data_IF_224961868652
#
_entry.id   IF_224961868652
#
_cell.length_a   1.000
_cell.length_b   1.000
_cell.length_c   1.000
_cell.angle_alpha   90.00
_cell.angle_beta   90.00
_cell.angle_gamma   90.00
#
_symmetry.space_group_name_H-M   'P 1'
#
loop_
_entity.id
_entity.type
_entity.pdbx_description
1 polymer ?
#
# COMPACT_ATOMS: atom_id res chain seq x y z
N UNK A 1 -7.31 -1.27 24.80
CA UNK A 1 -5.82 -0.61 24.21
C UNK A 1 -5.46 -0.96 22.65
N UNK A 2 -5.36 0.03 22.46
CA UNK A 2 -4.72 -0.92 20.32
C UNK A 2 -3.25 -0.61 20.58
N UNK A 3 -2.46 -1.79 20.33
CA UNK A 3 -1.52 -2.00 20.60
C UNK A 3 -0.68 -1.48 19.15
N UNK A 4 -0.56 -0.09 19.06
CA UNK A 4 -0.17 0.05 17.56
C UNK A 4 1.71 0.08 17.50
N UNK A 5 2.08 -0.78 16.69
CA UNK A 5 3.33 -1.26 16.69
C UNK A 5 4.05 -0.65 15.83
N UNK A 6 3.17 -0.13 15.25
CA UNK A 6 4.42 1.22 13.57
C UNK A 6 4.17 2.06 13.80
N UNK A 7 4.78 3.22 13.12
CA UNK A 7 4.63 4.92 12.59
C UNK A 7 3.82 4.50 11.88
N UNK A 8 3.29 3.56 10.86
CA UNK A 8 2.18 3.64 9.95
C UNK A 8 0.68 3.31 10.29
N UNK A 9 0.87 2.55 11.52
CA UNK A 9 -0.06 2.31 12.33
C UNK A 9 -0.96 3.22 13.33
N UNK A 10 -0.12 3.98 13.78
CA UNK A 10 -0.17 5.10 14.85
C UNK A 10 -0.77 6.40 13.76
N UNK A 11 -0.46 6.70 12.32
CA UNK A 11 -0.58 7.89 11.52
C UNK A 11 -1.54 7.01 10.89
N UNK A 12 -2.17 6.04 10.66
CA UNK A 12 -3.50 5.76 10.62
C UNK A 12 -4.30 5.40 11.67
N UNK A 13 -4.28 5.36 12.41
CA UNK A 13 -5.60 5.31 13.80
C UNK A 13 -5.92 6.82 14.01
N UNK A 14 -4.44 8.09 13.76
CA UNK A 14 -5.00 9.15 13.56
C UNK A 14 -5.90 10.31 12.45
N UNK A 15 -5.70 9.70 11.47
CA UNK A 15 -6.03 10.14 10.28
C UNK A 15 -5.95 9.17 9.08
N UNK A 16 -7.18 8.20 9.29
CA UNK A 16 -7.41 6.70 8.60
C UNK A 16 -7.58 6.87 7.04
N UNK A 17 -8.62 8.06 6.88
CA UNK A 17 -9.28 8.42 5.53
C UNK A 17 -7.55 9.01 4.52
N UNK A 18 -6.78 10.22 5.37
CA UNK A 18 -6.21 10.95 4.85
C UNK A 18 -4.81 9.96 4.38
N UNK A 19 -3.96 9.12 5.40
CA UNK A 19 -2.93 8.28 5.24
C UNK A 19 -3.19 7.48 4.59
N UNK A 20 -4.35 6.42 4.19
CA UNK A 20 -4.42 5.57 3.53
C UNK A 20 -4.79 6.02 1.50
N UNK A 21 -5.18 7.38 1.72
CA UNK A 21 -4.97 8.26 0.18
C UNK A 21 -3.95 8.23 0.14
N UNK A 22 -2.62 8.69 0.71
CA UNK A 22 -1.31 9.50 0.73
C UNK A 22 -0.85 7.68 0.48
N UNK A 23 -0.44 6.74 1.22
CA UNK A 23 0.09 5.33 0.65
C UNK A 23 -0.58 5.16 -0.34
N UNK A 24 -2.12 4.84 -0.78
CA UNK A 24 -2.27 4.59 -1.84
C UNK A 24 -1.84 5.13 -3.20
N UNK A 25 -1.58 6.83 -3.12
CA UNK A 25 -1.53 7.17 -4.27
C UNK A 25 0.15 7.50 -4.23
N UNK A 26 1.13 6.47 -3.27
CA UNK A 26 2.69 6.54 -3.50
C UNK A 26 2.66 4.68 -4.07
N UNK A 27 1.57 4.29 -3.94
CA UNK A 27 1.59 2.71 -4.74
C UNK A 27 1.27 3.11 -5.75
N UNK A 28 0.44 3.73 -6.41
CA UNK A 28 -0.01 4.22 -7.74
C UNK A 28 1.26 4.47 -8.64
N UNK A 29 1.91 5.42 -7.82
CA UNK A 29 2.78 5.74 -8.29
C UNK A 29 4.15 4.98 -8.64
N UNK A 30 4.50 4.07 -7.66
CA UNK A 30 5.27 2.69 -7.70
C UNK A 30 5.38 2.23 -9.28
N UNK A 31 3.85 1.96 -9.06
CA UNK A 31 2.63 0.63 -9.98
C UNK A 31 3.10 0.63 -11.45
N UNK A 32 2.83 2.64 -11.80
CA UNK A 32 2.99 3.46 -12.65
C UNK A 32 4.42 3.55 -13.41
N UNK A 33 5.58 3.63 -12.59
CA UNK A 33 7.07 3.23 -12.58
C UNK A 33 7.23 2.30 -13.06
N UNK A 34 7.32 0.90 -12.48
CA UNK A 34 7.39 -0.37 -12.36
C UNK A 34 6.68 -0.66 -13.96
N UNK A 35 5.59 -0.48 -14.42
CA UNK A 35 4.36 -0.83 -15.79
C UNK A 35 4.86 -0.02 -16.46
N UNK A 36 6.07 1.03 -16.59
CA UNK A 36 6.79 1.75 -17.22
C UNK A 36 8.17 1.06 -17.65
N UNK A 37 8.83 0.77 -16.75
CA UNK A 37 10.05 -1.00 -16.59
C UNK A 37 9.92 -1.45 -17.62
N UNK A 38 8.76 -1.69 -17.09
CA UNK A 38 8.70 -3.15 -17.83
C UNK A 38 8.28 -2.96 -19.51
N UNK A 39 8.21 -1.96 -20.08
CA UNK A 39 7.91 -1.43 -21.45
C UNK A 39 9.26 -1.75 -21.56
N UNK A 40 10.41 -1.27 -21.16
CA UNK A 40 11.65 -1.23 -22.00
C UNK A 40 12.18 -2.85 -21.92
N UNK A 41 13.32 -2.66 -22.78
CA UNK A 41 13.97 -4.05 -23.05
C UNK A 41 14.80 -4.26 -22.14
N UNK A 42 14.44 -5.54 -21.21
CA UNK A 42 14.72 -5.58 -19.92
C UNK A 42 15.67 -6.87 -20.15
N UNK A 43 16.36 -6.93 -19.29
CA UNK A 43 17.26 -8.34 -19.36
C UNK A 43 16.35 -9.99 -18.39
N UNK A 44 16.28 -10.73 -18.56
CA UNK A 44 15.80 -12.12 -17.62
C UNK A 44 15.44 -11.77 -16.48
N UNK A 45 16.51 -11.03 -15.92
CA UNK A 45 17.39 -10.89 -14.64
C UNK A 45 16.14 -9.76 -13.71
N UNK A 46 16.12 -8.64 -14.81
CA UNK A 46 15.81 -7.14 -13.98
C UNK A 46 13.96 -7.73 -14.81
N UNK A 47 13.62 -8.60 -15.49
CA UNK A 47 12.59 -8.84 -16.14
C UNK A 47 12.00 -9.76 -14.48
N UNK A 48 12.81 -9.95 -13.96
CA UNK A 48 12.36 -10.93 -12.79
C UNK A 48 12.03 -10.29 -11.61
N UNK A 49 13.25 -8.74 -11.41
CA UNK A 49 13.14 -8.12 -10.12
C UNK A 49 11.42 -7.22 -10.42
N UNK A 50 11.76 -6.47 -11.55
CA UNK A 50 10.28 -5.74 -11.89
C UNK A 50 9.21 -6.38 -11.44
N UNK A 51 8.67 -7.69 -11.84
CA UNK A 51 8.06 -9.15 -11.27
C UNK A 51 7.88 -8.56 -9.92
N UNK A 52 8.80 -8.82 -9.05
CA UNK A 52 9.25 -9.32 -7.70
C UNK A 52 8.35 -7.82 -7.04
N UNK A 53 8.97 -6.50 -7.54
CA UNK A 53 8.51 -5.31 -7.23
C UNK A 53 6.68 -5.37 -7.27
N UNK A 54 6.67 -5.50 -8.26
CA UNK A 54 4.87 -5.75 -8.96
C UNK A 54 4.10 -6.29 -7.82
N UNK A 55 4.57 -7.76 -7.27
CA UNK A 55 3.87 -8.18 -6.38
C UNK A 55 4.23 -7.67 -4.75
N UNK A 56 5.03 -7.03 -5.01
CA UNK A 56 5.42 -6.46 -3.44
C UNK A 56 4.49 -5.29 -3.26
N UNK A 57 3.92 -4.41 -4.60
CA UNK A 57 3.50 -3.16 -4.51
C UNK A 57 1.74 -4.10 -4.22
N UNK A 58 1.40 -4.87 -4.68
CA UNK A 58 0.02 -5.63 -4.81
C UNK A 58 -0.26 -6.13 -3.64
N UNK A 59 0.91 -6.44 -2.99
CA UNK A 59 0.69 -7.22 -1.18
C UNK A 59 0.46 -5.95 -0.27
N UNK A 60 1.25 -4.83 -0.66
CA UNK A 60 0.95 -3.57 0.19
C UNK A 60 -0.23 -2.99 -0.19
N UNK A 61 -1.03 -2.97 -1.48
CA UNK A 61 -2.21 -2.56 -1.58
C UNK A 61 -3.17 -3.37 -1.04
N UNK A 62 -3.07 -4.67 -0.95
CA UNK A 62 -3.97 -5.87 -0.43
C UNK A 62 -3.88 -5.20 1.62
N UNK A 63 -2.80 -5.05 2.08
CA UNK A 63 -2.50 -5.14 3.47
C UNK A 63 -3.25 -3.50 3.72
N UNK A 64 -2.93 -2.39 2.93
CA UNK A 64 -3.93 -1.10 3.40
C UNK A 64 -5.14 -1.39 2.99
N UNK A 65 -5.89 -1.86 2.05
CA UNK A 65 -6.84 -2.48 1.94
C UNK A 65 -8.05 -3.23 3.07
N UNK A 66 -7.02 -3.91 4.08
CA UNK A 66 -7.40 -4.70 4.72
C UNK A 66 -7.00 -3.98 6.30
N UNK A 67 -6.26 -3.17 6.87
CA UNK A 67 -6.34 -2.13 7.46
C UNK A 67 -7.28 -1.31 7.12
N UNK A 68 -7.44 -0.47 6.32
CA UNK A 68 -8.98 0.24 5.86
C UNK A 68 -10.42 -0.21 6.20
N UNK A 69 -10.39 -1.41 6.04
CA UNK A 69 -11.85 -2.07 6.07
C UNK A 69 -11.74 -2.12 8.01
N UNK A 70 -10.24 -2.94 8.47
CA UNK A 70 -10.54 -3.05 9.61
C UNK A 70 -10.78 -1.30 10.50
N UNK A 71 -10.32 -0.53 10.40
CA UNK A 71 -10.14 1.02 10.75
C UNK A 71 -11.85 1.70 10.28
N UNK A 72 -11.99 1.34 9.48
CA UNK A 72 -13.68 2.02 8.74
C UNK A 72 -14.39 0.87 9.60
N UNK A 73 -14.52 -0.32 10.23
CA UNK A 73 -15.33 -0.79 10.99
C UNK A 73 -15.09 -0.63 12.38
N UNK A 74 -13.97 -0.39 12.65
CA UNK A 74 -13.62 -0.49 14.21
C UNK A 74 -14.24 1.47 14.70
N UNK A 75 -14.12 1.97 13.33
CA UNK A 75 -14.26 3.68 14.28
C UNK A 75 -15.64 4.00 13.10
N UNK A 76 -16.12 3.17 12.39
CA UNK A 76 -17.65 3.52 12.03
C UNK A 76 -18.64 3.57 12.65
N UNK A 77 -18.09 2.73 14.14
CA UNK A 77 -19.64 2.42 15.04
C UNK A 77 -19.82 3.59 16.11
N UNK A 78 -19.29 4.99 15.81
CA UNK A 78 -20.33 5.84 16.76
C UNK A 78 -20.33 6.85 16.20
N UNK A 79 -21.77 7.33 16.24
CA UNK A 79 -22.83 7.86 15.52
C UNK A 79 -22.54 9.38 15.98
#
# INVERSE_FOLDING_TARGET
MATHLTQLEDRLAAAPAAVAREVSSTLDAARATLARAARTPLTPAEHAQVRLQQRAVDAAEAILESLARRYATSYGASA
#
